data_IF_676086027358
#
_entry.id   IF_676086027358
#
_cell.length_a   1.000
_cell.length_b   1.000
_cell.length_c   1.000
_cell.angle_alpha   90.00
_cell.angle_beta   90.00
_cell.angle_gamma   90.00
#
_symmetry.space_group_name_H-M   'P 1'
#
loop_
_entity.id
_entity.type
_entity.pdbx_description
1 polymer ?
#
# COMPACT_ATOMS: atom_id res chain seq x y z
N UNK A 1 2.04 26.52 -6.95
CA UNK A 1 2.59 25.92 -5.58
C UNK A 1 3.70 25.01 -5.58
N UNK A 2 4.56 24.93 -5.07
CA UNK A 2 6.11 24.57 -5.59
C UNK A 2 5.70 22.78 -5.32
N UNK A 3 6.13 22.04 -6.12
CA UNK A 3 5.83 20.41 -5.49
C UNK A 3 6.55 20.40 -4.43
N UNK A 4 5.94 19.74 -3.44
CA UNK A 4 6.59 19.42 -2.05
C UNK A 4 7.50 17.93 -2.47
N UNK A 5 8.16 17.37 -1.74
CA UNK A 5 8.65 16.22 -1.18
C UNK A 5 7.62 15.31 -0.70
N UNK A 6 7.44 14.24 -1.34
CA UNK A 6 7.09 13.11 -0.91
C UNK A 6 7.98 11.67 -0.19
N UNK A 7 6.94 11.41 0.85
CA UNK A 7 7.61 10.04 1.86
C UNK A 7 6.79 9.22 1.31
N UNK A 8 7.82 8.09 1.85
CA UNK A 8 6.70 6.56 1.34
C UNK A 8 6.79 6.00 3.13
N UNK A 9 5.77 5.53 2.98
CA UNK A 9 4.87 4.59 4.23
C UNK A 9 4.76 3.26 3.63
N UNK A 10 5.14 2.02 4.51
CA UNK A 10 4.98 0.81 4.19
C UNK A 10 4.37 0.35 5.71
N UNK A 11 2.88 0.02 5.28
CA UNK A 11 2.10 -0.18 6.89
C UNK A 11 2.59 -1.82 6.73
N UNK A 12 3.12 -2.62 8.04
CA UNK A 12 3.77 -3.75 8.21
C UNK A 12 2.95 -4.35 9.67
N UNK A 13 2.14 -3.84 9.72
CA UNK A 13 1.89 -4.08 11.10
C UNK A 13 0.48 -5.28 11.13
N UNK A 14 -0.09 -6.19 10.05
CA UNK A 14 -1.09 -7.09 10.47
C UNK A 14 -0.24 -7.92 10.99
N UNK A 15 -1.50 -8.79 11.69
CA UNK A 15 -1.21 -9.88 12.48
C UNK A 15 -1.25 -11.05 11.63
N UNK A 16 -1.23 -11.18 10.45
CA UNK A 16 -0.85 -12.20 9.43
C UNK A 16 -1.57 -13.90 9.50
N UNK A 17 -2.69 -13.53 10.50
CA UNK A 17 -3.31 -15.06 11.24
C UNK A 17 -3.60 -15.96 10.20
N UNK A 18 -4.35 -15.41 8.62
CA UNK A 18 -4.44 -16.30 7.53
C UNK A 18 -2.91 -17.50 7.19
N UNK A 19 -1.96 -17.00 7.84
CA UNK A 19 -0.69 -17.51 7.50
C UNK A 19 -0.37 -18.25 8.62
N UNK A 20 -0.87 -18.57 9.60
CA UNK A 20 -0.71 -19.38 10.58
C UNK A 20 -0.21 -20.80 9.93
N UNK A 21 0.68 -21.46 10.90
CA UNK A 21 1.60 -20.93 11.78
C UNK A 21 2.86 -20.09 11.35
N UNK A 22 3.12 -19.83 9.77
CA UNK A 22 4.08 -19.16 9.54
C UNK A 22 4.35 -17.68 10.56
N UNK A 23 3.23 -17.63 10.79
CA UNK A 23 3.18 -16.21 11.38
C UNK A 23 3.27 -15.72 12.66
N UNK A 24 3.39 -17.08 13.13
CA UNK A 24 3.83 -17.15 14.41
C UNK A 24 4.94 -16.64 15.27
N UNK A 25 5.97 -16.88 13.89
CA UNK A 25 7.28 -16.62 14.40
C UNK A 25 7.82 -15.63 14.00
N UNK A 26 7.66 -15.15 12.81
CA UNK A 26 7.53 -13.51 11.97
C UNK A 26 6.13 -12.75 11.54
N UNK A 27 6.45 -12.09 11.49
CA UNK A 27 5.93 -10.89 10.21
C UNK A 27 5.54 -11.78 8.65
N UNK A 28 4.35 -11.45 8.45
CA UNK A 28 4.35 -11.75 7.04
C UNK A 28 5.27 -11.67 6.30
N UNK A 29 5.46 -10.08 6.06
CA UNK A 29 6.16 -9.07 5.38
C UNK A 29 7.72 -9.52 4.94
N UNK A 30 8.28 -10.30 6.46
CA UNK A 30 9.10 -10.80 6.28
C UNK A 30 9.50 -12.41 5.82
N UNK A 31 8.52 -12.89 5.32
CA UNK A 31 8.18 -14.52 4.88
C UNK A 31 8.68 -14.26 3.59
N UNK A 32 9.38 -15.08 2.90
CA UNK A 32 10.25 -15.16 1.16
C UNK A 32 9.21 -15.86 0.52
N UNK A 33 9.37 -14.57 -0.74
CA UNK A 33 8.63 -14.83 -1.79
C UNK A 33 9.92 -14.79 -2.96
N UNK A 34 9.87 -16.52 -3.30
CA UNK A 34 11.01 -16.51 -4.39
C UNK A 34 12.13 -16.28 -3.20
N UNK A 35 13.14 -15.35 -3.76
CA UNK A 35 14.44 -15.42 -3.49
C UNK A 35 14.70 -14.09 -2.68
N UNK A 36 13.90 -13.41 -2.61
CA UNK A 36 13.61 -12.70 -1.28
C UNK A 36 12.31 -11.96 -0.15
N UNK A 37 12.29 -11.97 1.15
CA UNK A 37 11.22 -11.53 1.69
C UNK A 37 10.50 -10.55 1.31
N UNK A 38 9.32 -10.51 1.01
CA UNK A 38 8.04 -9.64 0.84
C UNK A 38 8.18 -8.44 1.08
N UNK A 39 8.77 -7.76 2.28
CA UNK A 39 8.90 -6.23 2.06
C UNK A 39 9.79 -5.61 1.03
N UNK A 40 10.69 -6.43 0.26
CA UNK A 40 11.75 -6.00 -0.71
C UNK A 40 10.84 -5.59 -1.89
N UNK A 41 9.81 -6.14 -2.20
CA UNK A 41 8.33 -5.52 -3.33
C UNK A 41 7.77 -4.13 -2.97
N UNK A 42 7.30 -3.89 -2.05
CA UNK A 42 6.67 -2.41 -1.98
C UNK A 42 8.19 -2.05 -1.23
N UNK A 43 9.22 -1.70 -1.01
CA UNK A 43 10.20 -0.89 -1.30
C UNK A 43 10.92 -0.51 -2.56
N UNK A 44 10.80 -1.85 -3.82
CA UNK A 44 10.66 -1.05 -4.58
C UNK A 44 10.30 -0.78 -5.49
N UNK A 45 8.96 -1.21 -5.43
CA UNK A 45 8.25 -0.04 -5.86
C UNK A 45 7.90 1.36 -5.50
N UNK A 46 8.41 2.09 -4.15
CA UNK A 46 8.07 3.10 -4.22
C UNK A 46 9.74 3.48 -4.05
N UNK A 47 11.11 3.29 -4.37
CA UNK A 47 12.03 3.14 -5.02
C UNK A 47 11.98 3.71 -6.48
N UNK A 48 11.04 2.42 -6.97
CA UNK A 48 10.70 2.98 -8.57
C UNK A 48 9.39 3.96 -9.15
N UNK A 49 8.69 5.07 -8.18
CA UNK A 49 8.15 6.03 -7.83
C UNK A 49 8.77 7.18 -7.26
N UNK A 50 10.38 6.72 -7.56
CA UNK A 50 11.68 8.02 -6.88
C UNK A 50 10.98 8.50 -5.19
N UNK A 51 11.03 7.76 -4.72
CA UNK A 51 10.50 7.97 -3.55
C UNK A 51 11.60 7.00 -2.67
N UNK A 52 12.84 8.01 -2.30
CA UNK A 52 13.88 7.05 -0.94
C UNK A 52 13.58 7.56 0.58
N UNK A 53 12.96 8.70 0.96
CA UNK A 53 12.56 8.12 2.66
C UNK A 53 11.38 7.87 2.73
N UNK A 54 11.56 6.37 3.35
CA UNK A 54 10.63 5.47 3.71
C UNK A 54 10.03 5.24 5.47
N UNK A 55 9.23 5.01 5.92
CA UNK A 55 9.04 4.77 7.07
C UNK A 55 7.85 3.18 6.95
N UNK A 56 8.53 2.46 7.60
CA UNK A 56 7.94 0.94 7.76
C UNK A 56 7.34 1.22 9.15
N UNK A 57 6.48 0.86 9.17
CA UNK A 57 5.59 0.84 10.60
C UNK A 57 5.32 -0.28 10.89
N UNK A 58 5.14 -1.65 11.57
CA UNK A 58 5.29 -2.11 11.83
C UNK A 58 4.70 -2.63 13.51
N UNK A 59 4.78 -4.12 14.01
CA UNK A 59 4.68 -4.27 15.47
C UNK A 59 5.51 -3.98 15.98
N UNK A 60 5.28 -4.08 17.25
CA UNK A 60 6.63 -3.93 18.44
C UNK A 60 7.16 -5.46 18.31
N UNK A 61 6.74 -6.34 18.21
CA UNK A 61 6.88 -7.75 18.06
C UNK A 61 8.15 -8.04 17.13
N UNK A 62 8.21 -7.61 15.94
CA UNK A 62 8.55 -7.85 14.61
C UNK A 62 9.71 -6.60 14.27
N UNK A 63 9.96 -5.11 14.92
CA UNK A 63 10.27 -4.40 14.58
C UNK A 63 11.98 -4.82 14.58
N UNK A 64 12.50 -5.48 15.66
CA UNK A 64 13.81 -5.81 15.82
C UNK A 64 14.34 -6.48 14.69
N UNK A 65 13.27 -7.77 13.91
CA UNK A 65 13.49 -8.46 12.52
C UNK A 65 13.41 -7.39 11.21
N UNK A 66 12.74 -6.40 11.36
CA UNK A 66 12.84 -5.01 10.23
C UNK A 66 14.57 -4.92 10.49
N UNK A 67 14.28 -4.15 11.61
CA UNK A 67 15.84 -3.44 11.65
C UNK A 67 17.44 -4.27 11.15
N UNK A 68 16.92 -5.34 11.89
CA UNK A 68 17.89 -7.02 11.44
C UNK A 68 18.06 -6.62 9.80
N UNK A 69 16.92 -6.70 9.55
CA UNK A 69 17.12 -7.00 7.70
C UNK A 69 17.35 -5.80 6.85
N UNK A 70 17.29 -4.98 7.14
CA UNK A 70 17.18 -3.28 6.10
C UNK A 70 17.71 -2.49 6.95
N UNK A 71 18.29 -2.16 8.26
CA UNK A 71 19.08 -1.11 8.45
C UNK A 71 18.69 -0.16 8.35
N UNK A 72 19.48 0.97 7.35
CA UNK A 72 18.93 2.62 7.82
C UNK A 72 18.48 2.43 6.05
N UNK A 73 18.65 1.19 5.23
CA UNK A 73 18.32 0.95 3.98
C UNK A 73 19.61 1.00 2.71
N UNK A 74 20.94 1.68 3.51
CA UNK A 74 22.00 2.29 2.70
C UNK A 74 21.87 1.14 1.30
N UNK A 75 21.84 0.11 1.77
CA UNK A 75 22.33 -0.80 0.46
C UNK A 75 21.61 -0.83 -0.92
N UNK A 76 19.97 -0.11 -0.45
CA UNK A 76 19.00 -0.15 -1.08
C UNK A 76 18.82 1.11 -1.85
N UNK A 77 19.77 1.97 -1.23
CA UNK A 77 19.23 3.55 -1.92
C UNK A 77 18.53 3.94 -1.44
N UNK A 78 17.94 3.75 -0.26
CA UNK A 78 17.08 4.30 0.44
C UNK A 78 17.60 4.67 1.68
N UNK A 79 16.20 5.47 2.31
CA UNK A 79 16.54 6.23 4.20
C UNK A 79 15.62 5.57 4.49
N UNK A 80 16.03 4.73 5.60
CA UNK A 80 14.28 3.73 5.92
C UNK A 80 14.63 4.31 7.56
N UNK A 81 13.13 4.12 7.53
CA UNK A 81 13.16 4.70 9.43
C UNK A 81 11.97 3.88 9.52
N UNK A 82 11.49 3.85 10.86
CA UNK A 82 10.65 2.58 11.72
C UNK A 82 10.16 3.20 13.24
N UNK A 83 8.39 2.82 13.12
CA UNK A 83 7.48 3.04 13.64
C UNK A 83 6.80 1.73 13.71
N UNK A 84 5.92 2.28 15.27
CA UNK A 84 5.58 1.01 16.15
C UNK A 84 3.99 1.50 16.08
N UNK A 85 3.23 0.34 15.47
CA UNK A 85 1.54 0.40 15.66
C UNK A 85 1.29 -0.70 16.57
N UNK A 86 0.85 -0.63 17.95
CA UNK A 86 0.82 -0.95 18.77
C UNK A 86 -0.66 -2.14 18.62
N UNK A 87 -1.46 -2.17 18.20
CA UNK A 87 -2.37 -2.38 18.02
C UNK A 87 -3.18 -2.22 16.28
N UNK A 88 -3.42 -2.94 15.49
CA UNK A 88 -4.32 -2.95 14.26
C UNK A 88 -5.31 -1.86 14.05
N UNK A 89 -4.89 -0.80 14.44
CA UNK A 89 -6.33 0.34 14.17
C UNK A 89 -6.95 0.67 12.81
N UNK A 90 -6.60 -0.09 11.88
CA UNK A 90 -6.85 0.05 10.20
C UNK A 90 -5.52 0.83 9.68
N UNK A 91 -5.61 1.21 8.23
CA UNK A 91 -4.28 1.66 7.55
C UNK A 91 -4.34 3.21 7.29
N UNK A 92 -5.48 3.70 7.76
CA UNK A 92 -5.51 5.35 8.07
C UNK A 92 -4.67 5.64 9.18
N UNK A 93 -4.36 4.77 9.95
CA UNK A 93 -3.68 4.70 11.69
C UNK A 93 -2.31 5.84 10.90
N UNK A 94 -1.54 4.45 10.17
CA UNK A 94 -0.32 4.97 9.35
C UNK A 94 -0.07 6.82 9.45
N UNK A 95 -1.02 7.08 8.73
CA UNK A 95 -0.97 8.74 8.61
C UNK A 95 -0.81 9.40 10.29
N UNK A 96 -1.53 8.99 11.25
CA UNK A 96 -1.17 9.43 12.42
C UNK A 96 -0.02 8.76 13.31
N UNK A 97 0.15 7.85 13.28
CA UNK A 97 1.57 7.23 13.27
C UNK A 97 2.67 7.56 13.14
N UNK A 98 2.38 8.38 11.53
CA UNK A 98 3.84 8.71 10.79
C UNK A 98 3.74 10.18 11.00
N UNK A 99 2.97 11.38 11.12
CA UNK A 99 2.80 12.45 11.55
C UNK A 99 4.00 12.85 11.30
N UNK A 100 4.76 12.90 12.25
CA UNK A 100 6.47 13.18 12.89
C UNK A 100 7.38 13.13 11.64
N UNK A 101 7.10 11.93 11.00
CA UNK A 101 7.99 11.78 9.63
C UNK A 101 7.51 12.87 8.75
N UNK A 102 6.19 12.29 8.06
CA UNK A 102 5.52 12.76 6.76
C UNK A 102 5.98 14.25 7.11
N UNK A 103 5.95 15.15 8.17
CA UNK A 103 5.86 16.78 8.60
C UNK A 103 4.88 17.28 6.95
N UNK A 104 5.60 18.37 6.50
CA UNK A 104 5.00 18.81 5.59
C UNK A 104 5.12 18.17 4.26
N UNK A 105 5.50 16.97 3.97
CA UNK A 105 5.70 16.37 2.57
C UNK A 105 3.70 15.86 2.25
N UNK A 106 3.88 15.66 1.16
CA UNK A 106 3.10 14.50 0.65
C UNK A 106 3.58 13.02 0.76
N UNK A 107 2.14 12.14 0.52
CA UNK A 107 2.80 10.85 1.22
C UNK A 107 2.56 9.54 0.18
N UNK A 108 3.26 8.80 -0.16
CA UNK A 108 2.65 7.32 -0.78
C UNK A 108 2.50 6.24 0.62
N UNK A 109 1.23 5.62 0.70
CA UNK A 109 1.32 4.51 1.22
C UNK A 109 1.27 3.59 0.58
N UNK A 110 1.78 2.39 0.75
CA UNK A 110 1.91 0.88 0.19
C UNK A 110 1.78 -0.17 1.69
N UNK A 111 1.25 -0.89 1.53
CA UNK A 111 0.89 -2.01 2.38
C UNK A 111 1.91 -3.35 1.89
N UNK A 112 2.62 -3.81 3.29
CA UNK A 112 3.70 -4.23 3.00
C UNK A 112 3.67 -5.63 2.54
N UNK A 113 2.24 -6.46 2.14
CA UNK A 113 2.40 -7.28 1.43
C UNK A 113 1.58 -7.09 0.21
N UNK A 114 1.58 -6.22 -0.70
CA UNK A 114 1.21 -5.79 -1.85
C UNK A 114 2.34 -6.15 -2.75
N UNK A 115 2.73 -6.69 -3.61
CA UNK A 115 3.72 -6.65 -4.87
C UNK A 115 2.88 -6.59 -6.29
N UNK A 116 3.53 -5.90 -6.89
CA UNK A 116 3.22 -5.68 -8.21
C UNK A 116 4.04 -5.53 -9.19
N UNK A 117 3.66 -6.13 -10.42
CA UNK A 117 4.65 -6.60 -11.67
C UNK A 117 3.73 -6.11 -13.21
N UNK A 118 4.09 -4.44 -13.46
CA UNK A 118 3.71 -4.10 -14.60
C UNK A 118 3.97 -3.52 -15.44
N UNK A 119 4.60 -3.82 -16.88
CA UNK A 119 5.01 -2.80 -17.89
C UNK A 119 4.86 -1.34 -17.95
N UNK A 120 6.11 -0.48 -17.94
CA UNK A 120 5.97 0.47 -17.66
C UNK A 120 4.72 1.11 -16.41
N UNK A 121 5.50 0.53 -15.21
CA UNK A 121 4.60 0.76 -14.31
C UNK A 121 5.26 2.19 -13.30
N UNK A 122 6.12 2.65 -13.87
CA UNK A 122 7.42 3.26 -13.56
C UNK A 122 6.52 4.83 -14.11
N UNK A 123 5.85 4.55 -15.24
CA UNK A 123 5.19 6.39 -15.59
C UNK A 123 3.85 6.54 -15.10
N UNK A 124 3.13 5.11 -14.76
CA UNK A 124 2.23 5.92 -13.53
C UNK A 124 2.24 6.02 -12.23
N UNK A 125 3.52 5.41 -11.90
CA UNK A 125 4.01 6.07 -10.58
C UNK A 125 4.16 7.20 -10.35
N UNK A 126 5.11 7.77 -11.19
CA UNK A 126 5.39 9.14 -11.77
C UNK A 126 4.45 10.17 -12.17
N UNK A 127 3.41 9.44 -12.80
CA UNK A 127 2.30 10.59 -13.01
C UNK A 127 1.46 10.50 -11.77
N UNK A 128 1.19 9.75 -10.54
CA UNK A 128 0.74 10.00 -9.29
C UNK A 128 1.92 10.38 -8.44
N UNK A 129 3.31 10.49 -8.38
CA UNK A 129 4.12 11.11 -7.96
C UNK A 129 4.28 12.29 -8.21
N UNK A 130 3.35 13.02 -9.43
CA UNK A 130 3.93 14.03 -9.77
C UNK A 130 2.46 15.11 -9.61
N UNK A 131 1.49 14.43 -8.75
CA UNK A 131 -0.04 15.55 -8.93
C UNK A 131 0.43 16.22 -7.23
N UNK A 132 -0.14 17.41 -7.06
CA UNK A 132 0.75 18.59 -5.78
C UNK A 132 -1.14 18.13 -5.37
N UNK A 133 -2.36 18.04 -5.57
CA UNK A 133 -3.32 18.11 -5.12
C UNK A 133 -4.36 16.40 -5.28
N UNK A 134 -5.16 15.94 -4.30
CA UNK A 134 -5.56 15.00 -3.99
C UNK A 134 -4.84 14.12 -3.15
N UNK A 135 -5.83 13.06 -3.90
CA UNK A 135 -5.45 11.13 -3.76
C UNK A 135 -5.30 10.50 -5.25
N UNK A 136 -4.41 9.60 -5.12
CA UNK A 136 -4.64 8.72 -6.56
C UNK A 136 -4.70 7.37 -6.00
N UNK A 137 -5.55 6.87 -6.14
CA UNK A 137 -5.75 5.22 -6.08
C UNK A 137 -5.03 4.25 -7.35
N UNK A 138 -4.40 3.01 -7.43
CA UNK A 138 -4.53 2.41 -8.01
C UNK A 138 -5.38 1.25 -8.13
N UNK A 139 -5.89 0.83 -9.64
CA UNK A 139 -6.96 -0.13 -9.45
C UNK A 139 -6.81 -1.62 -10.55
N UNK A 140 -6.90 -2.40 -9.89
CA UNK A 140 -6.92 -3.92 -10.82
C UNK A 140 -8.05 -4.83 -10.77
N UNK A 141 -8.66 -4.97 -12.28
CA UNK A 141 -9.17 -5.90 -12.67
C UNK A 141 -9.61 -7.27 -11.41
N UNK A 142 -10.55 -7.64 -10.93
CA UNK A 142 -10.40 -8.86 -10.49
C UNK A 142 -11.55 -10.03 -10.09
N UNK A 143 -11.47 -11.25 -9.82
CA UNK A 143 -12.74 -11.84 -9.81
C UNK A 143 -13.71 -11.82 -8.79
N UNK A 144 -12.92 -11.64 -7.58
CA UNK A 144 -13.37 -11.80 -6.37
C UNK A 144 -13.36 -10.15 -5.54
N UNK A 145 -13.95 -9.26 -6.62
CA UNK A 145 -14.18 -7.73 -6.11
C UNK A 145 -14.46 -7.53 -4.34
N UNK A 146 -15.58 -8.52 -4.37
CA UNK A 146 -15.98 -8.40 -2.45
C UNK A 146 -15.13 -7.85 -1.10
N UNK A 147 -13.74 -8.81 -1.82
CA UNK A 147 -13.45 -9.06 -0.71
C UNK A 147 -12.21 -7.57 -0.81
N UNK A 148 -12.41 -6.79 -1.50
CA UNK A 148 -11.57 -4.82 -1.84
C UNK A 148 -12.71 -4.09 -1.35
N UNK A 149 -11.69 -3.24 -0.88
CA UNK A 149 -12.16 -1.58 -1.70
C UNK A 149 -12.42 -1.55 -3.21
N UNK A 150 -13.96 -1.28 -3.60
CA UNK A 150 -14.08 -1.90 -5.10
C UNK A 150 -14.19 -0.03 -5.30
N UNK A 151 -13.88 0.53 -6.88
CA UNK A 151 -13.84 1.57 -7.27
C UNK A 151 -14.63 1.64 -8.15
N UNK A 152 -15.64 2.49 -8.89
CA UNK A 152 -16.50 2.72 -10.17
C UNK A 152 -15.93 3.75 -10.70
N UNK A 153 -15.55 3.90 -11.84
CA UNK A 153 -15.08 5.21 -12.49
C UNK A 153 -15.68 5.47 -14.06
N UNK A 154 -15.68 6.24 -14.61
CA UNK A 154 -15.96 6.65 -16.07
C UNK A 154 -15.38 7.66 -16.47
N UNK A 155 -14.45 7.34 -17.94
CA UNK A 155 -13.93 8.15 -18.45
C UNK A 155 -12.64 8.85 -17.26
N UNK A 156 -12.22 7.39 -16.32
CA UNK A 156 -10.57 7.70 -15.38
C UNK A 156 -11.44 9.30 -14.75
N UNK A 157 -12.37 8.89 -14.58
CA UNK A 157 -13.44 10.10 -13.36
C UNK A 157 -14.18 8.72 -12.39
N UNK A 158 -13.40 9.01 -10.88
CA UNK A 158 -14.12 8.22 -9.81
C UNK A 158 -15.42 8.54 -9.56
N UNK A 159 -16.27 7.61 -9.62
CA UNK A 159 -17.93 7.81 -9.42
C UNK A 159 -18.26 7.36 -8.07
N UNK A 160 -17.58 5.91 -7.81
CA UNK A 160 -17.79 6.04 -6.11
C UNK A 160 -16.34 4.96 -5.56
N UNK A 161 -16.54 4.59 -4.41
CA UNK A 161 -15.70 3.62 -4.18
C UNK A 161 -16.24 3.19 -2.71
N UNK A 162 -16.39 1.90 -2.44
CA UNK A 162 -16.75 1.25 -1.36
C UNK A 162 -15.81 -0.29 -0.92
N UNK A 163 -16.21 0.23 0.74
CA UNK A 163 -15.42 -0.80 1.27
C UNK A 163 -15.83 -2.60 1.32
N UNK A 164 -14.93 -3.40 0.79
CA UNK A 164 -16.15 -4.85 0.76
C UNK A 164 -17.48 -4.89 0.42
N UNK A 165 -18.12 -4.27 -0.48
CA UNK A 165 -19.69 -4.16 -0.78
C UNK A 165 -19.83 -5.68 -0.78
N UNK A 166 -20.86 -6.08 -0.87
CA UNK A 166 -22.14 -6.92 -1.02
C UNK A 166 -22.18 -7.17 -2.55
N UNK A 167 -22.25 -6.33 -2.78
CA UNK A 167 -23.08 -5.96 -3.65
C UNK A 167 -21.93 -5.07 -4.66
N UNK A 168 -21.08 -5.84 -5.61
CA UNK A 168 -19.51 -4.70 -6.55
C UNK A 168 -20.43 -4.15 -7.30
N UNK A 169 -20.15 -2.78 -7.81
CA UNK A 169 -20.85 -1.94 -8.64
C UNK A 169 -19.66 -2.20 -9.92
N UNK A 170 -18.53 -2.48 -9.72
CA UNK A 170 -17.77 -2.76 -10.79
C UNK A 170 -16.38 -4.35 -10.18
N UNK A 171 -15.86 -4.82 -11.26
CA UNK A 171 -15.13 -5.86 -11.02
C UNK A 171 -13.38 -5.02 -10.46
N UNK A 172 -12.99 -3.82 -10.33
CA UNK A 172 -12.27 -2.99 -10.25
C UNK A 172 -12.01 -2.78 -8.52
N UNK A 173 -11.12 -3.73 -8.13
CA UNK A 173 -10.74 -3.55 -6.76
C UNK A 173 -9.56 -2.53 -6.69
N UNK A 174 -9.17 -1.64 -5.32
CA UNK A 174 -8.31 -0.46 -5.37
C UNK A 174 -7.24 -1.50 -4.76
N UNK A 175 -6.25 -1.13 -5.08
CA UNK A 175 -4.69 -2.01 -4.85
C UNK A 175 -4.39 -1.53 -3.27
N UNK A 176 -3.15 -2.23 -2.60
CA UNK A 176 -2.93 -1.59 -1.59
C UNK A 176 -1.92 -0.66 -1.74
N UNK A 177 -1.92 0.12 -2.88
CA UNK A 177 -0.84 1.86 -3.12
C UNK A 177 -1.72 2.70 -3.50
N UNK A 178 -1.82 3.50 -2.48
CA UNK A 178 -1.88 4.90 -2.63
C UNK A 178 -0.85 6.20 -2.56
N UNK A 179 -1.47 7.43 -2.85
CA UNK A 179 -0.68 8.42 -3.49
C UNK A 179 -1.91 9.92 -2.57
N UNK A 180 -1.70 10.39 -1.75
CA UNK A 180 -1.72 11.80 -1.23
C UNK A 180 -1.22 12.97 -1.08
N UNK A 181 -2.12 14.12 -0.98
CA UNK A 181 -1.27 15.11 -0.56
C UNK A 181 -1.19 15.09 1.05
N UNK A 182 -0.53 16.58 1.23
CA UNK A 182 -0.56 16.42 2.83
C UNK A 182 -1.57 16.40 3.94
N UNK A 183 -2.57 16.80 3.55
CA UNK A 183 -3.85 17.13 4.25
C UNK A 183 -4.34 15.65 4.46
N UNK A 184 -4.02 14.28 4.36
CA UNK A 184 -4.34 13.29 4.73
C UNK A 184 -3.96 13.22 6.22
N UNK A 185 -2.95 13.94 6.36
CA UNK A 185 -2.32 13.65 7.96
C UNK A 185 -3.73 14.22 8.98
N UNK A 186 -3.99 15.33 8.28
CA UNK A 186 -5.35 16.35 9.23
C UNK A 186 -6.30 15.61 9.05
N UNK A 187 -6.80 14.54 7.99
CA UNK A 187 -8.28 14.30 7.63
C UNK A 187 -7.95 12.95 8.60
N UNK A 188 -6.95 11.96 8.30
CA UNK A 188 -6.67 10.94 9.46
C UNK A 188 -7.28 10.98 10.84
N UNK A 189 -6.43 12.25 11.64
CA UNK A 189 -6.84 12.69 12.55
C UNK A 189 -8.00 12.96 13.29
N UNK A 190 -8.81 13.34 12.35
CA UNK A 190 -10.89 13.99 12.38
C UNK A 190 -11.49 12.52 12.07
N UNK A 191 -10.81 11.32 11.67
CA UNK A 191 -11.90 10.17 11.28
C UNK A 191 -12.07 9.32 12.98
N UNK A 192 -13.37 9.00 12.76
CA UNK A 192 -13.89 8.25 13.31
C UNK A 192 -13.81 6.83 13.11
N UNK A 193 -13.22 5.35 14.46
CA UNK A 193 -13.33 3.69 13.58
C UNK A 193 -14.82 3.61 13.28
N UNK A 194 -14.39 2.94 12.13
CA UNK A 194 -15.83 2.11 11.47
C UNK A 194 -16.60 1.53 12.52
N UNK A 195 -17.70 0.85 12.16
CA UNK A 195 -18.14 -0.16 13.37
C UNK A 195 -16.75 -1.81 13.32
N UNK A 196 -16.50 -1.61 12.77
CA UNK A 196 -15.07 -2.59 12.87
C UNK A 196 -14.05 -2.21 13.71
N UNK A 197 -14.09 -1.08 14.35
CA UNK A 197 -13.10 -0.26 15.16
C UNK A 197 -11.62 0.44 14.01
N UNK A 198 -11.88 0.11 12.71
CA UNK A 198 -10.70 0.62 12.62
C UNK A 198 -10.89 1.62 11.26
N UNK A 199 -9.40 2.47 11.25
CA UNK A 199 -9.68 3.43 10.80
C UNK A 199 -9.79 3.28 9.06
N UNK A 200 -10.37 3.06 8.52
CA UNK A 200 -10.82 2.84 7.06
C UNK A 200 -10.25 3.28 6.01
N UNK A 201 -9.07 3.03 5.00
CA UNK A 201 -8.33 3.60 3.99
C UNK A 201 -9.80 4.37 2.93
N UNK A 202 -10.62 3.62 3.11
CA UNK A 202 -12.11 3.43 2.04
C UNK A 202 -12.46 5.15 2.11
N UNK A 203 -12.54 5.38 3.92
CA UNK A 203 -13.26 6.76 3.98
C UNK A 203 -12.39 7.55 3.67
N UNK A 204 -10.97 7.61 4.09
CA UNK A 204 -10.03 8.82 3.68
C UNK A 204 -10.36 8.79 1.88
N UNK A 205 -10.16 7.67 0.96
CA UNK A 205 -10.63 7.89 -0.33
C UNK A 205 -11.69 8.92 -0.33
N UNK A 206 -13.35 8.07 0.12
CA UNK A 206 -14.26 8.97 -0.21
C UNK A 206 -14.66 10.39 0.49
N UNK A 207 -13.62 10.91 1.27
CA UNK A 207 -13.37 12.42 1.55
C UNK A 207 -13.13 13.38 0.85
N UNK A 208 -11.69 12.46 -0.36
CA UNK A 208 -11.25 12.87 -1.60
C UNK A 208 -12.00 13.17 -2.98
N UNK A 209 -12.77 11.42 -2.61
CA UNK A 209 -13.92 11.69 -3.96
C UNK A 209 -14.68 13.13 -3.65
N UNK A 210 -15.31 12.72 -2.77
CA UNK A 210 -16.57 14.08 -2.50
C UNK A 210 -15.88 15.62 -2.49
N UNK A 211 -14.68 15.66 -2.36
CA UNK A 211 -14.06 16.87 -2.38
C UNK A 211 -13.72 16.70 -4.16
N UNK A 212 -13.69 16.09 -5.09
CA UNK A 212 -13.70 16.46 -6.33
C UNK A 212 -12.25 16.13 -6.63
N UNK A 213 -11.28 15.16 -6.07
CA UNK A 213 -9.67 15.36 -5.75
C UNK A 213 -9.51 14.04 -5.57
N UNK A 214 -10.10 13.02 -5.85
CA UNK A 214 -9.84 11.41 -5.95
C UNK A 214 -9.97 10.87 -7.45
N UNK A 215 -8.42 10.87 -7.75
CA UNK A 215 -8.15 10.14 -8.83
C UNK A 215 -7.56 8.56 -8.84
N UNK A 216 -7.85 7.61 -10.12
CA UNK A 216 -7.78 6.72 -10.14
C UNK A 216 -6.55 6.19 -11.29
N UNK A 217 -5.13 5.59 -11.10
CA UNK A 217 -4.73 4.66 -12.19
C UNK A 217 -4.90 3.04 -12.33
N UNK A 218 -5.49 3.15 -13.74
CA UNK A 218 -6.33 1.60 -13.50
C UNK A 218 -5.03 1.20 -14.14
N UNK A 219 -5.11 0.29 -14.04
CA UNK A 219 -3.78 -1.42 -13.97
C UNK A 219 -4.26 -2.31 -15.44
N UNK A 220 -3.24 -2.08 -16.32
CA UNK A 220 -4.31 -2.97 -17.65
C UNK A 220 -4.18 -4.71 -17.16
N UNK A 221 -4.82 -5.32 -17.51
CA UNK A 221 -4.32 -7.00 -17.47
C UNK A 221 -3.61 -7.43 -17.94
N UNK A 222 -2.31 -7.24 -18.35
CA UNK A 222 -1.10 -7.58 -18.01
C UNK A 222 -0.51 -7.60 -16.63
N UNK A 223 -1.12 -6.46 -16.04
CA UNK A 223 -0.49 -6.46 -14.74
C UNK A 223 -0.86 -7.33 -13.32
N UNK A 224 0.24 -7.97 -13.15
CA UNK A 224 0.22 -9.04 -11.94
C UNK A 224 0.30 -7.98 -10.21
N UNK A 225 -1.15 -8.37 -9.85
CA UNK A 225 -1.01 -7.78 -8.44
C UNK A 225 -1.43 -8.72 -7.62
N UNK A 226 -0.99 -8.92 -6.48
CA UNK A 226 -1.10 -9.91 -5.35
C UNK A 226 -0.99 -9.36 -3.95
N UNK A 227 -2.17 -9.60 -3.38
CA UNK A 227 -2.00 -9.18 -1.56
C UNK A 227 -0.82 -10.37 -1.04
N UNK A 228 -0.35 -11.10 -0.73
CA UNK A 228 0.18 -12.41 -0.44
C UNK A 228 -0.83 -12.53 1.07
N UNK A 229 -1.74 -12.53 1.05
CA UNK A 229 -2.17 -12.61 2.27
C UNK A 229 -2.89 -14.61 2.90
N UNK A 230 -2.84 -15.18 2.15
CA UNK A 230 -3.29 -16.32 1.93
C UNK A 230 -1.54 -17.23 1.98
N UNK A 231 -2.14 -18.81 2.45
CA UNK A 231 -1.00 -19.91 1.41
C UNK A 231 -1.07 -19.91 -0.14
N UNK A 232 -1.95 -19.83 -0.75
CA UNK A 232 -2.35 -20.03 -2.20
C UNK A 232 -1.57 -19.25 -3.02
N UNK A 233 -1.92 -17.76 -2.32
CA UNK A 233 -1.49 -16.33 -3.09
C UNK A 233 0.03 -16.31 -2.99
N UNK A 234 0.72 -16.76 -1.47
CA UNK A 234 1.91 -16.55 -1.29
C UNK A 234 2.50 -17.53 -2.67
N UNK A 235 2.29 -18.66 -2.20
CA UNK A 235 3.17 -19.81 -3.59
C UNK A 235 2.80 -18.92 -5.25
N UNK A 236 1.58 -18.43 -5.06
CA UNK A 236 1.31 -18.63 -6.45
C UNK A 236 2.19 -17.31 -6.92
N UNK A 237 2.81 -16.17 -6.29
CA UNK A 237 2.82 -15.29 -6.06
C UNK A 237 4.56 -15.48 -6.61
N UNK A 238 5.29 -16.37 -5.00
CA UNK A 238 6.49 -16.87 -5.53
C UNK A 238 6.67 -17.67 -6.73
N UNK A 239 6.23 -18.60 -7.40
CA UNK A 239 6.05 -19.39 -8.79
C UNK A 239 6.07 -17.78 -9.89
N UNK A 240 5.34 -17.41 -9.97
CA UNK A 240 5.10 -16.43 -10.70
C UNK A 240 6.67 -15.51 -10.53
N UNK A 241 7.20 -15.30 -9.68
CA UNK A 241 8.40 -14.40 -9.37
C UNK A 241 9.69 -15.26 -9.47
N UNK A 242 9.35 -16.58 -9.46
CA UNK A 242 10.57 -17.25 -10.13
C UNK A 242 10.22 -17.58 -11.92
N UNK A 243 9.23 -16.95 -12.22
CA UNK A 243 9.50 -17.49 -13.78
C UNK A 243 9.94 -16.31 -14.32
N UNK A 244 9.61 -14.78 -13.59
CA UNK A 244 10.36 -13.66 -14.44
C UNK A 244 11.62 -14.07 -14.47
N UNK A 245 12.34 -14.08 -13.19
CA UNK A 245 13.99 -14.72 -12.96
C UNK A 245 14.50 -15.68 -13.86
N UNK A 246 13.64 -16.71 -14.31
CA UNK A 246 14.22 -17.48 -15.09
C UNK A 246 14.55 -17.45 -16.52
N UNK A 247 13.18 -16.13 -16.97
CA UNK A 247 13.09 -15.33 -18.49
C UNK A 247 13.21 -13.98 -18.60
N UNK A 248 14.16 -13.62 -17.91
CA UNK A 248 14.80 -12.21 -17.97
C UNK A 248 16.88 -12.32 -17.32
#
# INVERSE_FOLDING_TARGET
MSKRKRVGIILAGGAGTRLDPLTKVCSKQLLPVYDKPLVYYPLATLKQAGITEVLIITTPKDLYSFVRLLDTGDDLGLNIHYEVQNEPKGIAEAFIIGEHFIGDSDVALILGDNIFHYPNFDKLLKRANERIVGATVFACQVDDPERFGVVEFENNKVISIEEKPTMPKSNYAVTGLYFFDNFVVKFAKMMKPSARGELEITDVNKFYLKNGCLNVEVLGPECYWADCGEFDSLLATGNYMKELSDNG
#
